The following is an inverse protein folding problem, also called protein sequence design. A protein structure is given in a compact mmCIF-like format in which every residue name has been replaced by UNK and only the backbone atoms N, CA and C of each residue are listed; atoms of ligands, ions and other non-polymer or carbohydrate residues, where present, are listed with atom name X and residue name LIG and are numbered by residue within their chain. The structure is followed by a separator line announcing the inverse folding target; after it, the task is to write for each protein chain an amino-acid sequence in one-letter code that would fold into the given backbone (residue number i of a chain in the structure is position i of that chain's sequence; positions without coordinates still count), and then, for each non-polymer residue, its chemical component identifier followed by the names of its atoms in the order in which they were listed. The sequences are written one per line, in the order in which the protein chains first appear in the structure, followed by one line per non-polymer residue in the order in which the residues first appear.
data_IF_337896200813
#
_entry.id   IF_337896200813
#
_cell.length_a   1.000
_cell.length_b   1.000
_cell.length_c   1.000
_cell.angle_alpha   90.00
_cell.angle_beta   90.00
_cell.angle_gamma   90.00
#
_symmetry.space_group_name_H-M   'P 1'
#
loop_
_entity.id
_entity.type
_entity.pdbx_description
1 polymer ?
#
# COMPACT_ATOMS: atom_id res chain seq x y z
N UNK A 1 61.37 -24.63 44.52
CA UNK A 1 60.85 -24.08 43.22
C UNK A 1 59.78 -23.73 42.78
N UNK A 2 59.59 -22.22 43.48
CA UNK A 2 58.00 -21.66 43.05
C UNK A 2 57.44 -21.12 42.09
N UNK A 3 57.21 -20.77 41.50
CA UNK A 3 56.33 -20.62 40.10
C UNK A 3 55.44 -19.57 40.20
N UNK A 4 55.74 -17.86 39.89
CA UNK A 4 54.96 -17.41 40.40
C UNK A 4 53.89 -16.49 38.83
N UNK A 5 52.53 -16.53 39.30
CA UNK A 5 51.73 -15.69 38.47
C UNK A 5 51.97 -14.90 38.69
N UNK A 6 51.67 -13.68 37.51
CA UNK A 6 51.10 -13.00 37.20
C UNK A 6 51.73 -12.26 35.61
N UNK A 7 50.54 -12.55 34.90
CA UNK A 7 50.71 -11.65 33.29
C UNK A 7 49.36 -10.71 33.14
N UNK A 8 49.55 -9.24 32.40
CA UNK A 8 48.78 -8.54 31.71
C UNK A 8 47.88 -7.82 32.77
N UNK A 9 48.22 -6.91 32.85
CA UNK A 9 46.98 -6.09 32.89
C UNK A 9 47.72 -4.51 31.87
N UNK A 10 47.01 -3.85 30.89
CA UNK A 10 47.42 -2.92 30.06
C UNK A 10 47.01 -2.56 28.91
N UNK A 11 45.93 -2.55 28.27
CA UNK A 11 45.44 -2.11 27.19
C UNK A 11 43.94 -1.73 27.18
N UNK A 12 44.16 -0.63 27.57
CA UNK A 12 42.68 0.37 27.68
C UNK A 12 42.20 0.34 25.82
N UNK A 13 41.29 -0.64 25.19
CA UNK A 13 40.78 -0.42 24.90
C UNK A 13 40.15 1.17 24.16
N UNK A 14 40.98 1.99 23.56
CA UNK A 14 39.69 3.01 23.17
C UNK A 14 38.33 2.62 22.07
N UNK A 15 37.16 2.33 23.10
CA UNK A 15 36.68 2.46 22.16
C UNK A 15 36.11 3.48 21.40
N UNK A 16 36.05 3.58 20.26
CA UNK A 16 36.06 3.87 18.90
C UNK A 16 34.52 4.68 19.23
N UNK A 17 34.19 5.55 19.27
CA UNK A 17 32.84 6.51 19.40
C UNK A 17 33.10 6.90 17.89
N UNK A 18 32.75 5.70 16.88
CA UNK A 18 32.24 6.41 15.69
C UNK A 18 30.78 6.47 15.71
N UNK A 19 30.65 7.96 15.04
CA UNK A 19 29.20 8.29 14.49
C UNK A 19 28.73 7.22 13.77
N UNK A 20 28.03 5.94 14.02
CA UNK A 20 27.61 5.48 13.85
C UNK A 20 25.79 6.28 12.97
N UNK A 21 26.03 6.49 11.78
CA UNK A 21 25.45 7.22 10.96
C UNK A 21 24.25 5.94 10.60
N UNK A 22 23.64 5.64 11.34
CA UNK A 22 22.21 4.53 11.33
C UNK A 22 21.51 4.83 9.90
N UNK A 23 21.58 3.72 9.31
CA UNK A 23 20.54 3.49 8.77
C UNK A 23 19.07 4.22 8.79
N UNK A 24 17.93 4.44 8.09
CA UNK A 24 17.18 4.94 8.57
C UNK A 24 17.01 3.80 9.41
N UNK A 25 16.53 4.58 10.94
CA UNK A 25 15.93 3.14 11.56
C UNK A 25 14.84 3.06 11.87
N UNK A 26 13.82 1.70 12.59
CA UNK A 26 12.49 1.62 12.51
C UNK A 26 11.36 2.49 12.65
N UNK A 27 11.87 3.42 13.20
CA UNK A 27 10.77 4.19 13.37
C UNK A 27 10.33 5.43 12.12
N UNK A 28 11.97 5.77 11.11
CA UNK A 28 12.23 6.27 10.15
C UNK A 28 11.53 5.45 8.90
N UNK A 29 11.95 4.48 8.66
CA UNK A 29 11.05 3.48 8.14
C UNK A 29 9.83 3.17 7.79
N UNK A 30 9.42 3.47 9.24
CA UNK A 30 8.13 3.31 9.70
C UNK A 30 7.01 4.87 8.63
N UNK A 31 7.76 5.88 9.15
CA UNK A 31 7.19 7.12 8.33
C UNK A 31 7.50 7.68 7.22
N UNK A 32 8.99 6.85 6.65
CA UNK A 32 8.89 6.56 5.33
C UNK A 32 8.11 6.09 4.18
N UNK A 33 7.37 4.94 4.78
CA UNK A 33 6.44 3.90 4.16
C UNK A 33 5.11 4.54 4.00
N UNK A 34 4.55 4.99 5.47
CA UNK A 34 3.32 5.92 5.26
C UNK A 34 3.24 6.95 4.45
N UNK A 35 4.28 8.04 4.53
CA UNK A 35 4.26 8.93 3.24
C UNK A 35 3.99 8.54 2.01
N UNK A 36 4.38 7.14 1.71
CA UNK A 36 3.84 6.68 0.13
C UNK A 36 2.73 6.05 0.45
N UNK A 37 2.17 5.32 1.28
CA UNK A 37 0.77 4.39 1.73
C UNK A 37 -0.25 5.07 1.62
N UNK A 38 0.02 6.49 2.30
CA UNK A 38 -1.15 7.52 2.45
C UNK A 38 -1.52 7.87 1.20
N UNK A 39 -0.56 7.85 0.11
CA UNK A 39 -0.89 8.43 -1.39
C UNK A 39 -1.26 6.98 -2.30
N UNK A 40 -1.27 6.34 -2.07
CA UNK A 40 -1.47 4.83 -2.72
C UNK A 40 -2.99 4.36 -2.21
N UNK A 41 -3.34 4.57 -0.62
CA UNK A 41 -4.47 4.88 0.21
C UNK A 41 -5.73 5.37 -0.99
N UNK A 42 -5.58 6.60 -1.43
CA UNK A 42 -6.72 7.53 -1.95
C UNK A 42 -6.66 7.00 -3.54
N UNK A 43 -5.39 6.18 -4.31
CA UNK A 43 -5.65 6.31 -4.92
C UNK A 43 -6.05 4.51 -5.37
N UNK A 44 -6.07 4.00 -4.10
CA UNK A 44 -7.08 2.54 -3.77
C UNK A 44 -8.19 2.86 -3.85
N UNK A 45 -8.49 3.50 -3.36
CA UNK A 45 -9.82 3.77 -3.07
C UNK A 45 -10.76 4.15 -3.64
N UNK A 46 -10.37 5.19 -4.61
CA UNK A 46 -11.32 5.36 -6.08
C UNK A 46 -11.81 4.24 -6.80
N UNK A 47 -11.05 3.09 -6.54
CA UNK A 47 -11.09 1.91 -7.16
C UNK A 47 -12.61 1.16 -6.44
N UNK A 48 -12.44 1.28 -5.43
CA UNK A 48 -13.77 0.55 -4.35
C UNK A 48 -14.76 1.87 -4.38
N UNK A 49 -14.94 2.91 -4.80
CA UNK A 49 -15.68 3.96 -5.16
C UNK A 49 -16.41 3.43 -6.73
N UNK A 50 -15.42 3.29 -7.55
CA UNK A 50 -15.39 2.88 -9.10
C UNK A 50 -17.11 1.44 -9.09
N UNK A 51 -16.33 0.37 -8.29
CA UNK A 51 -16.54 -0.82 -7.85
C UNK A 51 -18.16 -0.80 -7.21
N UNK A 52 -18.29 0.02 -6.02
CA UNK A 52 -19.99 0.70 -5.68
C UNK A 52 -20.81 1.38 -6.51
N UNK A 53 -19.91 2.53 -7.58
CA UNK A 53 -21.42 2.86 -8.48
C UNK A 53 -21.46 2.24 -9.16
N UNK A 54 -20.55 0.59 -10.07
CA UNK A 54 -20.78 -0.11 -10.80
C UNK A 54 -22.09 -1.14 -10.45
N UNK A 55 -21.70 -1.69 -8.95
CA UNK A 55 -22.88 -2.55 -8.30
C UNK A 55 -24.18 -1.65 -8.31
N UNK A 56 -24.10 -0.56 -7.87
CA UNK A 56 -25.57 0.38 -7.80
C UNK A 56 -26.27 0.38 -9.17
N UNK A 57 -25.62 0.27 -10.51
CA UNK A 57 -25.97 0.96 -11.70
C UNK A 57 -26.59 -0.09 -12.46
N UNK A 58 -26.02 -1.65 -11.96
CA UNK A 58 -25.57 -3.03 -12.66
C UNK A 58 -26.01 -4.08 -12.35
N UNK A 59 -26.04 -3.94 -10.56
CA UNK A 59 -26.67 -5.33 -10.40
C UNK A 59 -27.82 -5.95 -10.36
N UNK A 60 -28.98 -5.30 -10.85
CA UNK A 60 -30.50 -5.61 -11.08
C UNK A 60 -30.22 -5.65 -12.75
N UNK A 61 -29.32 -5.52 -13.57
CA UNK A 61 -29.44 -5.25 -15.02
C UNK A 61 -30.33 -7.05 -15.95
N UNK A 62 -30.87 -6.92 -16.43
CA UNK A 62 -31.45 -8.34 -17.24
C UNK A 62 -32.42 -8.72 -16.13
N UNK A 63 -32.73 -8.80 -14.85
CA UNK A 63 -34.07 -8.94 -14.06
C UNK A 63 -35.09 -7.79 -14.43
N UNK A 64 -36.73 -8.76 -14.52
CA UNK A 64 -37.51 -7.90 -14.99
C UNK A 64 -37.98 -6.89 -13.98
N UNK A 65 -38.76 -5.49 -14.34
CA UNK A 65 -38.96 -4.58 -13.56
C UNK A 65 -39.24 -5.08 -12.19
N UNK A 66 -39.14 -3.97 -11.27
CA UNK A 66 -39.86 -4.23 -9.74
C UNK A 66 -39.67 -5.77 -9.22
N UNK A 67 -38.47 -6.13 -9.34
CA UNK A 67 -38.47 -7.28 -8.33
C UNK A 67 -38.44 -7.09 -6.94
N UNK A 68 -38.55 -6.41 -6.69
CA UNK A 68 -38.43 -5.55 -5.15
C UNK A 68 -39.05 -4.35 -5.28
N UNK A 69 -39.74 -3.60 -4.10
CA UNK A 69 -39.58 -2.37 -4.08
C UNK A 69 -39.08 -1.53 -3.77
N UNK A 70 -38.98 -0.14 -3.95
CA UNK A 70 -37.90 0.55 -3.96
C UNK A 70 -37.04 0.57 -2.60
N UNK A 71 -37.63 0.65 -1.32
CA UNK A 71 -37.27 0.27 -0.39
C UNK A 71 -36.35 -0.76 -0.11
N UNK A 72 -37.05 -2.00 -0.36
CA UNK A 72 -35.79 -3.15 -0.31
C UNK A 72 -34.83 -2.56 -1.99
N UNK A 73 -34.76 -2.53 -2.72
CA UNK A 73 -33.55 -2.15 -3.61
C UNK A 73 -33.11 -1.35 -3.09
N UNK A 74 -33.09 -0.49 -2.23
CA UNK A 74 -32.09 0.19 -1.26
C UNK A 74 -31.56 -0.69 -0.31
N UNK A 75 -32.31 -1.02 0.56
CA UNK A 75 -31.84 -1.98 1.07
C UNK A 75 -30.67 -3.33 0.60
N UNK A 76 -30.75 -4.01 -0.26
CA UNK A 76 -29.88 -4.58 -1.00
C UNK A 76 -28.77 -3.93 -1.40
N UNK A 77 -28.67 -2.66 -2.39
CA UNK A 77 -27.95 -2.11 -2.44
C UNK A 77 -26.74 -1.52 -1.64
N UNK A 78 -27.51 -1.12 -0.36
CA UNK A 78 -26.59 -0.93 1.01
C UNK A 78 -26.18 -1.89 1.79
N UNK A 79 -27.05 -3.25 1.22
CA UNK A 79 -25.62 -4.78 2.03
C UNK A 79 -24.36 -5.00 1.42
N UNK A 80 -24.92 -4.75 0.03
CA UNK A 80 -23.44 -4.84 -1.42
C UNK A 80 -22.63 -3.84 -0.96
N UNK A 81 -23.15 -2.44 -0.94
CA UNK A 81 -21.84 -1.18 -0.52
C UNK A 81 -21.41 -1.73 0.48
N UNK A 82 -22.12 -1.97 1.87
CA UNK A 82 -21.25 -1.91 3.42
C UNK A 82 -20.45 -3.14 2.96
N UNK A 83 -20.71 -4.33 2.24
CA UNK A 83 -19.75 -4.92 2.04
C UNK A 83 -18.04 -4.95 1.08
N UNK A 84 -18.85 -4.05 0.20
CA UNK A 84 -17.15 -3.44 -0.65
C UNK A 84 -16.48 -2.32 0.01
N UNK A 85 -17.15 -1.54 1.07
CA UNK A 85 -16.85 -0.75 1.92
C UNK A 85 -15.92 -1.98 2.93
N UNK A 86 -16.40 -2.85 3.13
CA UNK A 86 -15.65 -3.81 4.33
C UNK A 86 -14.41 -4.39 3.65
N UNK A 87 -14.38 -4.33 2.15
CA UNK A 87 -13.39 -5.07 1.11
C UNK A 87 -12.56 -4.29 1.00
N UNK A 88 -12.76 -2.80 1.03
CA UNK A 88 -11.94 -1.75 1.00
C UNK A 88 -11.18 -1.55 1.90
N UNK A 89 -11.76 -1.37 3.22
CA UNK A 89 -10.96 -1.19 4.55
C UNK A 89 -9.68 -2.59 5.08
N UNK A 90 -10.59 -3.52 4.42
CA UNK A 90 -9.41 -4.71 4.70
C UNK A 90 -8.24 -4.69 3.48
N UNK A 91 -8.11 -3.98 2.27
CA UNK A 91 -7.39 -3.88 1.72
C UNK A 91 -6.07 -2.34 1.99
N UNK A 92 -7.11 -1.44 2.31
CA UNK A 92 -5.62 -0.14 3.31
C UNK A 92 -5.00 -0.77 4.23
N UNK A 93 -5.69 -2.04 4.60
CA UNK A 93 -4.78 -2.46 6.19
C UNK A 93 -3.11 -3.11 5.14
N UNK A 94 -3.15 -3.57 4.28
CA UNK A 94 -1.72 -4.61 3.62
C UNK A 94 -1.29 -2.87 2.86
N UNK A 95 -1.78 -2.22 2.33
CA UNK A 95 -0.87 -1.03 2.13
C UNK A 95 0.04 -0.91 2.01
N UNK A 96 0.44 -0.15 3.49
CA UNK A 96 1.34 0.14 4.21
C UNK A 96 2.57 -1.16 4.36
N UNK A 97 1.88 -2.22 4.65
CA UNK A 97 2.79 -3.31 4.89
C UNK A 97 3.67 -3.49 2.81
N UNK A 98 3.00 -3.60 2.08
CA UNK A 98 3.21 -4.01 0.92
C UNK A 98 4.31 -2.61 0.42
N UNK A 99 4.23 -1.51 0.70
CA UNK A 99 5.07 -0.31 0.57
C UNK A 99 6.09 -0.64 1.22
N UNK A 100 6.28 -1.16 2.98
CA UNK A 100 7.28 -0.93 3.53
C UNK A 100 7.96 -2.37 3.03
N UNK A 101 7.43 -3.56 2.57
CA UNK A 101 8.64 -4.45 2.01
C UNK A 101 9.05 -4.06 0.64
N UNK A 102 8.26 -3.31 -0.53
CA UNK A 102 8.96 -3.05 -1.30
C UNK A 102 10.14 -2.02 -1.44
N UNK A 103 10.10 -1.23 -0.03
CA UNK A 103 11.19 -0.14 -0.03
C UNK A 103 12.56 -1.02 0.52
N UNK A 104 12.20 -1.57 1.50
CA UNK A 104 13.28 -2.09 2.68
C UNK A 104 13.54 -3.52 2.83
N UNK A 105 12.73 -4.57 1.81
CA UNK A 105 12.58 -5.67 2.12
C UNK A 105 13.24 -6.39 0.60
N UNK A 106 12.70 -5.85 -0.67
CA UNK A 106 12.40 -6.53 -1.80
C UNK A 106 13.87 -5.26 -2.57
N UNK A 107 14.68 -6.47 -3.39
CA UNK A 107 15.78 -5.80 -4.04
C UNK A 107 15.14 -5.03 -4.70
N UNK A 108 16.13 -4.09 -5.01
CA UNK A 108 17.56 -3.50 -4.35
C UNK A 108 16.64 -2.87 -3.12
N UNK A 109 17.33 -3.19 -2.00
CA UNK A 109 16.83 -3.26 -0.33
C UNK A 109 17.64 -1.46 0.17
N UNK A 110 16.56 -0.23 0.30
CA UNK A 110 17.36 0.58 0.97
C UNK A 110 17.55 0.10 2.45
N UNK A 111 18.55 -0.16 2.86
CA UNK A 111 19.13 -0.77 3.80
C UNK A 111 20.58 -0.03 4.24
N UNK A 112 21.04 -0.21 5.56
CA UNK A 112 23.01 -0.38 5.35
C UNK A 112 23.59 0.91 5.22
N UNK A 113 25.04 1.01 5.72
CA UNK A 113 25.36 2.18 5.38
C UNK A 113 25.28 3.21 5.07
N UNK A 114 25.02 4.29 5.03
CA UNK A 114 25.49 5.54 3.70
C UNK A 114 26.53 6.40 3.81
N UNK A 115 27.11 6.02 4.74
CA UNK A 115 28.92 6.50 4.73
C UNK A 115 29.98 6.24 3.55
N UNK A 116 29.77 4.78 2.86
CA UNK A 116 30.42 4.73 1.83
C UNK A 116 29.92 4.28 0.91
N UNK A 117 30.00 5.00 -0.39
CA UNK A 117 30.93 6.37 -0.81
C UNK A 117 29.89 7.31 0.02
N UNK A 118 30.73 8.57 1.01
CA UNK A 118 30.72 9.34 1.64
C UNK A 118 30.22 10.88 0.59
N UNK A 119 28.75 10.63 0.24
CA UNK A 119 27.92 11.92 -0.45
C UNK A 119 27.32 12.74 -0.06
N UNK A 120 26.60 12.55 1.09
CA UNK A 120 25.73 13.55 2.12
C UNK A 120 26.31 13.54 3.67
N UNK A 121 26.18 14.83 4.43
CA UNK A 121 26.45 14.56 5.63
C UNK A 121 25.35 14.51 6.41
N UNK A 122 25.29 13.34 7.32
CA UNK A 122 24.08 13.28 8.35
C UNK A 122 23.92 14.84 9.02
N UNK A 123 22.85 15.53 9.09
CA UNK A 123 22.54 16.96 9.43
C UNK A 123 21.96 16.38 11.39
N UNK A 124 23.00 16.57 12.46
CA UNK A 124 22.45 16.84 13.73
C UNK A 124 20.85 16.57 14.03
N UNK A 125 21.17 15.84 14.82
CA UNK A 125 19.53 15.31 15.53
C UNK A 125 19.22 16.63 15.93
N UNK A 126 17.74 16.19 14.82
CA UNK A 126 16.26 17.62 15.18
C UNK A 126 16.65 18.48 13.82
N UNK A 127 17.74 18.24 13.13
CA UNK A 127 17.91 19.27 11.85
C UNK A 127 17.46 18.20 10.58
N UNK A 128 16.38 18.70 9.81
CA UNK A 128 16.05 18.00 8.44
C UNK A 128 17.13 18.07 7.95
N UNK A 129 17.08 17.00 6.65
CA UNK A 129 17.26 17.29 5.45
C UNK A 129 17.10 18.05 4.25
N UNK A 130 17.80 18.38 3.54
CA UNK A 130 17.66 19.54 2.65
C UNK A 130 17.12 18.48 0.77
N UNK A 131 16.69 19.07 -0.04
CA UNK A 131 16.42 18.70 -1.18
C UNK A 131 17.59 18.72 -1.86
N UNK A 132 18.79 19.50 -1.65
CA UNK A 132 20.14 19.65 -2.41
C UNK A 132 20.65 17.68 -2.04
N UNK A 133 20.27 17.05 -0.53
CA UNK A 133 20.64 16.00 -0.23
C UNK A 133 20.09 14.92 -0.98
N UNK A 134 18.88 15.14 -1.12
CA UNK A 134 18.37 13.92 -2.21
C UNK A 134 19.17 14.19 -3.38
N UNK A 135 18.88 15.37 -3.84
CA UNK A 135 19.66 15.60 -5.33
C UNK A 135 21.00 15.06 -5.65
N UNK A 136 21.86 14.91 -4.49
CA UNK A 136 23.55 14.91 -4.40
C UNK A 136 23.37 13.36 -4.29
N UNK A 137 22.17 12.51 -4.14
CA UNK A 137 22.54 11.03 -3.70
C UNK A 137 22.80 10.06 -5.15
N UNK A 138 23.79 8.95 -5.23
CA UNK A 138 23.91 8.35 -6.44
C UNK A 138 23.92 6.54 -6.41
N UNK A 139 23.61 6.34 -4.98
CA UNK A 139 23.64 4.98 -4.79
C UNK A 139 22.78 4.91 -3.57
N UNK A 140 22.11 3.32 -4.00
CA UNK A 140 20.81 2.42 -2.96
C UNK A 140 21.25 3.00 -1.61
N UNK A 141 20.93 3.55 -0.77
CA UNK A 141 21.54 2.97 1.11
C UNK A 141 19.87 3.37 1.21
N UNK A 142 20.06 3.02 2.82
CA UNK A 142 18.79 3.11 3.84
C UNK A 142 18.32 4.48 3.97
N UNK A 143 18.77 5.41 3.78
CA UNK A 143 18.52 6.90 4.43
C UNK A 143 17.21 7.61 3.78
N UNK A 144 16.82 8.95 4.22
CA UNK A 144 15.63 9.59 3.34
C UNK A 144 15.91 10.20 2.15
N UNK A 145 17.24 10.84 2.13
CA UNK A 145 18.05 11.17 0.57
C UNK A 145 17.43 10.44 0.01
N UNK A 146 18.30 9.26 -0.63
CA UNK A 146 18.40 8.09 -1.27
C UNK A 146 16.96 7.16 -1.56
N UNK A 147 16.54 7.49 -0.99
CA UNK A 147 14.88 6.99 -1.09
C UNK A 147 14.00 8.22 -1.80
N UNK A 148 14.37 9.54 -1.21
CA UNK A 148 13.98 10.73 -2.03
C UNK A 148 14.56 10.59 -3.75
N UNK A 149 15.79 10.69 -3.70
CA UNK A 149 16.61 10.37 -5.29
C UNK A 149 16.00 9.24 -5.91
N UNK A 150 15.64 8.08 -5.50
CA UNK A 150 15.24 7.01 -6.34
C UNK A 150 13.98 6.51 -6.13
N UNK A 151 12.95 7.73 -6.03
CA UNK A 151 11.80 7.69 -6.00
C UNK A 151 10.54 7.15 -6.87
N UNK A 152 11.35 7.60 -8.49
CA UNK A 152 10.49 7.04 -9.10
C UNK A 152 10.80 5.81 -9.61
N UNK A 153 11.88 5.03 -9.18
CA UNK A 153 11.81 3.39 -8.83
C UNK A 153 11.32 2.97 -7.75
N UNK A 154 11.18 3.75 -7.10
CA UNK A 154 10.02 3.31 -5.46
C UNK A 154 8.62 3.05 -5.95
N UNK A 155 8.43 4.29 -6.68
CA UNK A 155 6.64 4.09 -7.11
C UNK A 155 6.54 2.96 -7.86
N UNK A 156 7.15 3.49 -9.25
CA UNK A 156 7.25 1.88 -10.42
C UNK A 156 7.34 0.50 -9.36
N UNK A 157 7.88 0.54 -9.14
CA UNK A 157 8.03 -0.74 -7.75
C UNK A 157 6.64 -1.51 -6.72
N UNK A 158 6.24 0.02 -6.61
CA UNK A 158 5.18 0.15 -5.09
C UNK A 158 4.10 -0.43 -6.50
N UNK A 159 3.80 0.49 -7.23
CA UNK A 159 2.46 0.69 -8.13
C UNK A 159 2.30 -0.73 -8.78
N UNK A 160 3.38 -1.55 -9.54
CA UNK A 160 3.73 -2.83 -9.68
C UNK A 160 2.94 -4.00 -8.84
N UNK A 161 3.22 -3.80 -7.67
CA UNK A 161 3.38 -5.05 -6.65
C UNK A 161 1.27 -4.17 -6.15
N UNK A 162 1.36 -3.02 -5.82
CA UNK A 162 0.16 -2.55 -5.46
C UNK A 162 -1.12 -3.25 -6.32
N UNK A 163 -0.99 -2.54 -7.76
CA UNK A 163 -1.54 -3.51 -8.96
C UNK A 163 -1.50 -4.50 -9.40
N UNK A 164 -0.59 -5.63 -8.80
CA UNK A 164 -0.51 -6.84 -8.91
C UNK A 164 -1.46 -7.95 -7.74
N UNK A 165 -1.15 -7.07 -6.76
CA UNK A 165 -2.13 -7.74 -5.21
C UNK A 165 -3.49 -7.11 -5.81
N UNK A 166 -3.90 -6.22 -6.20
CA UNK A 166 -4.99 -5.66 -6.57
C UNK A 166 -5.86 -6.71 -7.62
N UNK A 167 -5.53 -6.76 -8.66
CA UNK A 167 -5.44 -7.90 -9.57
C UNK A 167 -5.73 -9.28 -8.78
N UNK A 168 -4.76 -9.71 -8.17
CA UNK A 168 -4.99 -11.34 -7.92
C UNK A 168 -6.61 -10.97 -6.61
N UNK A 169 -7.05 -9.79 -6.22
CA UNK A 169 -7.78 -10.13 -5.29
C UNK A 169 -9.48 -9.45 -5.83
N UNK A 170 -9.13 -9.69 -6.93
CA UNK A 170 -10.67 -9.37 -7.82
C UNK A 170 -10.81 -10.57 -9.27
N UNK A 171 -10.06 -11.28 -9.19
CA UNK A 171 -9.39 -11.96 -10.35
C UNK A 171 -10.89 -13.46 -10.41
N UNK A 172 -11.96 -12.65 -10.46
CA UNK A 172 -13.06 -14.02 -10.61
C UNK A 172 -13.91 -14.58 -9.39
N UNK A 173 -14.26 -15.30 -9.55
CA UNK A 173 -15.39 -16.00 -8.59
C UNK A 173 -14.61 -16.88 -7.03
N UNK A 174 -12.97 -16.72 -7.50
CA UNK A 174 -12.60 -17.41 -6.28
C UNK A 174 -11.07 -16.27 -5.74
N UNK A 175 -11.78 -15.29 -6.05
CA UNK A 175 -11.24 -13.62 -5.80
C UNK A 175 -11.01 -13.75 -3.93
N UNK A 176 -10.02 -12.78 -3.37
CA UNK A 176 -10.38 -12.70 -1.56
C UNK A 176 -11.21 -11.92 -1.68
N UNK A 177 -11.68 -10.70 -2.80
CA UNK A 177 -12.95 -10.04 -2.58
C UNK A 177 -14.11 -10.48 -2.59
N UNK A 178 -14.24 -11.55 -3.71
CA UNK A 178 -15.58 -12.12 -4.13
C UNK A 178 -15.67 -12.83 -3.40
N UNK A 179 -14.85 -14.18 -3.13
CA UNK A 179 -15.13 -15.16 -1.50
C UNK A 179 -15.30 -14.27 0.11
N UNK A 180 -14.53 -13.34 0.15
CA UNK A 180 -14.67 -12.47 1.68
C UNK A 180 -15.33 -11.54 1.66
N UNK A 181 -16.22 -11.01 0.86
CA UNK A 181 -17.13 -9.66 1.01
C UNK A 181 -18.47 -9.81 0.33
N UNK A 182 -18.22 -9.80 -1.53
CA UNK A 182 -19.09 -10.00 -2.19
C UNK A 182 -20.18 -11.06 -2.03
N UNK A 183 -19.87 -12.34 -1.83
CA UNK A 183 -20.71 -13.62 -2.23
C UNK A 183 -21.71 -13.95 -0.66
N UNK A 184 -20.57 -13.95 0.88
CA UNK A 184 -21.40 -13.63 1.57
C UNK A 184 -22.42 -12.29 1.62
N UNK A 185 -22.32 -11.08 1.08
CA UNK A 185 -23.36 -10.19 0.94
C UNK A 185 -24.31 -10.72 -0.36
N UNK A 186 -24.18 -11.36 -1.15
CA UNK A 186 -25.09 -11.84 -2.16
C UNK A 186 -25.72 -12.93 -1.22
N UNK A 187 -25.27 -13.88 -0.64
CA UNK A 187 -25.79 -14.77 0.00
C UNK A 187 -26.75 -14.15 1.16
N UNK A 188 -26.49 -13.18 1.98
CA UNK A 188 -27.11 -12.17 2.53
C UNK A 188 -28.60 -12.03 2.34
N UNK A 189 -28.27 -11.12 0.86
CA UNK A 189 -29.39 -10.30 -0.32
C UNK A 189 -30.82 -11.50 -0.21
N UNK A 190 -30.13 -12.59 -0.72
CA UNK A 190 -30.96 -14.13 -1.47
C UNK A 190 -31.79 -14.14 0.37
N UNK A 191 -31.32 -14.33 1.49
CA UNK A 191 -32.21 -14.87 2.56
C UNK A 191 -32.98 -13.76 2.82
N UNK A 192 -32.52 -12.62 2.73
CA UNK A 192 -33.42 -11.28 3.42
C UNK A 192 -34.80 -11.29 2.11
N UNK A 193 -34.64 -10.94 1.00
CA UNK A 193 -34.94 -10.86 0.10
C UNK A 193 -35.53 -11.92 -1.13
N UNK A 194 -35.74 -13.58 -0.77
CA UNK A 194 -36.38 -14.72 -1.28
C UNK A 194 -36.60 -14.66 -2.55
N UNK A 195 -37.42 -13.40 -3.04
CA UNK A 195 -38.25 -13.08 -4.71
C UNK A 195 -36.93 -12.95 -5.56
N UNK A 196 -35.19 -12.91 -5.18
CA UNK A 196 -34.38 -12.39 -5.95
C UNK A 196 -33.75 -13.86 -6.00
N UNK A 197 -34.06 -14.91 -5.05
CA UNK A 197 -33.68 -16.40 -5.47
C UNK A 197 -33.87 -17.24 -7.05
N UNK A 198 -34.59 -16.60 -7.93
CA UNK A 198 -34.96 -17.54 -8.96
C UNK A 198 -33.64 -16.60 -10.27
N UNK A 199 -33.39 -15.62 -9.57
CA UNK A 199 -32.48 -14.62 -10.52
C UNK A 199 -31.04 -14.71 -10.00
N UNK A 200 -30.63 -15.60 -9.03
CA UNK A 200 -29.36 -15.87 -8.38
C UNK A 200 -28.38 -15.63 -9.67
N UNK A 201 -28.54 -16.53 -10.78
CA UNK A 201 -27.20 -16.75 -11.68
C UNK A 201 -27.28 -15.31 -12.50
N UNK A 202 -28.04 -14.52 -12.88
CA UNK A 202 -27.79 -13.14 -13.39
C UNK A 202 -27.43 -12.37 -12.57
N UNK A 203 -27.83 -12.36 -11.16
CA UNK A 203 -27.02 -11.56 -10.12
C UNK A 203 -25.74 -11.85 -9.86
N UNK A 204 -25.14 -13.20 -9.56
CA UNK A 204 -24.23 -14.01 -9.94
C UNK A 204 -23.03 -13.24 -11.49
N UNK A 205 -23.81 -13.33 -12.62
CA UNK A 205 -23.13 -12.94 -13.72
C UNK A 205 -22.99 -11.50 -13.70
N UNK A 206 -23.76 -10.59 -13.29
CA UNK A 206 -23.46 -9.28 -13.41
C UNK A 206 -22.59 -8.66 -12.22
N UNK A 207 -22.52 -9.50 -11.17
CA UNK A 207 -21.07 -9.07 -10.42
C UNK A 207 -20.02 -9.76 -10.99
N UNK A 208 -19.66 -10.60 -11.30
CA UNK A 208 -18.31 -11.18 -12.38
C UNK A 208 -17.89 -10.05 -13.26
N UNK A 209 -19.26 -9.40 -14.08
CA UNK A 209 -19.22 -8.33 -15.44
C UNK A 209 -18.64 -7.33 -14.69
N UNK A 210 -19.03 -7.19 -13.60
CA UNK A 210 -18.65 -5.81 -12.81
C UNK A 210 -16.84 -5.65 -12.19
N UNK A 211 -17.03 -7.06 -11.60
CA UNK A 211 -15.60 -7.31 -11.21
C UNK A 211 -14.25 -7.23 -12.42
N UNK A 212 -14.88 -7.86 -13.23
CA UNK A 212 -13.81 -7.98 -14.82
C UNK A 212 -14.09 -6.64 -15.19
N UNK A 213 -14.85 -5.60 -15.04
CA UNK A 213 -14.62 -4.61 -16.00
C UNK A 213 -14.10 -3.86 -15.26
N UNK A 214 -14.03 -4.03 -13.64
CA UNK A 214 -13.08 -3.02 -12.89
C UNK A 214 -12.03 -3.30 -12.62
N UNK A 215 -11.71 -4.72 -13.12
CA UNK A 215 -10.04 -4.86 -13.13
C UNK A 215 -9.35 -4.83 -14.31
N UNK A 216 -10.32 -4.72 -15.40
CA UNK A 216 -9.60 -3.49 -16.58
C UNK A 216 -9.21 -2.22 -16.70
N UNK A 217 -9.57 -1.43 -15.18
CA UNK A 217 -9.16 0.07 -14.95
C UNK A 217 -8.25 0.12 -14.05
N UNK A 218 -8.09 -1.10 -13.55
CA UNK A 218 -6.43 -1.14 -12.65
C UNK A 218 -4.96 -1.19 -13.90
N UNK A 219 -5.36 -1.41 -15.00
CA UNK A 219 -4.39 -1.43 -15.97
C UNK A 219 -3.71 0.32 -15.81
N UNK A 220 -4.92 1.13 -15.68
CA UNK A 220 -4.55 2.82 -15.21
C UNK A 220 -4.25 3.27 -13.70
N UNK A 221 -4.03 2.11 -12.76
CA UNK A 221 -3.71 2.20 -11.25
C UNK A 221 -2.55 2.92 -11.22
N UNK A 222 -2.79 4.14 -11.00
CA UNK A 222 -1.56 4.93 -10.15
C UNK A 222 -0.27 5.72 -11.61
N UNK A 223 -1.42 5.77 -12.58
CA UNK A 223 -1.05 6.38 -13.95
C UNK A 223 -0.63 7.78 -14.15
N UNK A 224 -0.48 8.49 -14.65
CA UNK A 224 0.14 10.31 -14.73
C UNK A 224 -1.55 10.88 -14.72
N UNK A 225 -2.42 10.08 -15.01
CA UNK A 225 -3.88 10.97 -14.73
C UNK A 225 -4.23 10.76 -13.53
N UNK A 226 -3.83 9.78 -12.88
CA UNK A 226 -4.53 9.67 -11.76
C UNK A 226 -3.66 9.99 -10.56
N UNK A 227 -2.38 9.74 -10.57
CA UNK A 227 -1.35 10.60 -9.53
C UNK A 227 -1.16 11.66 -9.99
N UNK A 228 -1.18 12.42 -9.01
CA UNK A 228 -0.69 13.94 -8.54
C UNK A 228 0.84 14.30 -8.41
N UNK A 229 0.75 15.45 -9.36
CA UNK A 229 2.22 15.75 -9.29
C UNK A 229 2.77 16.04 -8.15
N UNK A 230 1.88 17.05 -7.49
CA UNK A 230 2.07 17.86 -5.84
C UNK A 230 2.22 16.40 -5.02
N UNK A 231 2.07 15.46 -4.93
CA UNK A 231 2.11 14.55 -4.13
C UNK A 231 3.68 13.79 -4.37
N UNK A 232 4.20 14.02 -5.17
CA UNK A 232 6.43 13.46 -5.43
C UNK A 232 6.42 14.76 -4.89
N UNK A 233 6.16 16.03 -4.77
CA UNK A 233 6.50 16.62 -3.86
C UNK A 233 6.63 16.85 -2.32
N UNK A 234 5.20 16.11 -1.85
CA UNK A 234 4.54 16.51 -0.52
C UNK A 234 5.66 15.74 -0.21
N UNK A 235 5.55 13.87 -0.49
CA UNK A 235 6.19 13.05 -0.07
C UNK A 235 8.00 13.14 0.15
N UNK A 236 8.47 14.05 -0.81
CA UNK A 236 9.93 14.26 -1.00
C UNK A 236 9.99 15.00 0.58
N UNK A 237 9.32 16.63 0.63
CA UNK A 237 9.50 16.92 1.79
C UNK A 237 9.05 16.39 3.14
N UNK A 238 8.62 15.50 2.81
CA UNK A 238 8.32 14.52 4.20
C UNK A 238 9.35 13.94 4.58
N UNK A 239 9.78 13.26 3.67
CA UNK A 239 10.67 12.01 3.51
C UNK A 239 12.31 12.71 4.29
N UNK A 240 12.36 14.29 3.98
CA UNK A 240 13.66 15.03 4.42
C UNK A 240 13.65 15.86 5.75
N UNK A 241 12.44 15.38 6.28
CA UNK A 241 11.63 15.50 7.76
C UNK A 241 12.15 14.74 8.89
N UNK A 242 12.20 13.43 8.46
CA UNK A 242 13.07 12.43 8.81
C UNK A 242 14.79 12.19 9.09
N UNK A 243 15.21 12.30 10.14
CA UNK A 243 16.80 12.27 10.67
C UNK A 243 17.07 10.96 10.52
#
# INVERSE_FOLDING_TARGET
MRFDTAAIFGAFSMALLAPSVLACERECQVNVSRAFADKYEILSNQYFTLLNEKVENSFFYGIPNNPLGAPQTTTVLKTMSDSITAAQEAWSKTIFQTVFDTIFKDEPKFKGDCNVPHRVNQPPRGVNWTMPDCHNMDYICGNPPSICHFMPMIKTRIVKKLTAQLQDRVDGDDSDVYVGFIAPALQNVLTSEPQLTPHLKTLHANLNEILESVKLELVNFANDDYWKPEWDMEIKWLLLTFP
#
